data_IF_482276123044
#
_entry.id   IF_482276123044
#
_cell.length_a   1.000
_cell.length_b   1.000
_cell.length_c   1.000
_cell.angle_alpha   90.00
_cell.angle_beta   90.00
_cell.angle_gamma   90.00
#
_symmetry.space_group_name_H-M   'P 1'
#
loop_
_entity.id
_entity.type
_entity.pdbx_description
1 polymer ?
#
# COMPACT_ATOMS: atom_id res chain seq x y z
N UNK A 1 -6.03 10.85 5.46
CA UNK A 1 -5.96 10.57 6.88
C UNK A 1 -5.83 9.11 7.44
N UNK A 2 -5.05 8.67 7.67
CA UNK A 2 -4.34 7.39 8.04
C UNK A 2 -5.92 6.55 9.21
N UNK A 3 -6.12 5.19 8.21
CA UNK A 3 -6.99 4.48 9.74
C UNK A 3 -6.31 3.81 10.82
N UNK A 4 -6.33 4.16 11.81
CA UNK A 4 -5.96 3.94 12.86
C UNK A 4 -7.04 2.54 12.92
N UNK A 5 -6.01 1.73 13.06
CA UNK A 5 -6.89 -0.07 13.78
C UNK A 5 -5.57 -0.57 14.92
N UNK A 6 -6.77 -0.76 15.86
CA UNK A 6 -6.61 -1.64 17.03
C UNK A 6 -6.21 -2.95 17.24
N UNK A 7 -5.23 -3.50 16.75
CA UNK A 7 -4.86 -4.94 16.75
C UNK A 7 -5.59 -5.56 18.32
N UNK A 8 -5.45 -7.27 17.77
CA UNK A 8 -5.88 -8.00 19.06
C UNK A 8 -4.57 -7.78 20.45
N UNK A 9 -3.32 -7.43 19.67
CA UNK A 9 -2.48 -6.63 21.40
C UNK A 9 -2.51 -5.74 21.73
N UNK A 10 -3.60 -5.07 21.24
CA UNK A 10 -4.11 -3.65 21.58
C UNK A 10 -2.82 -2.37 20.96
N UNK A 11 -1.77 -2.75 20.03
CA UNK A 11 -1.14 -2.23 19.68
C UNK A 11 -2.12 -1.17 18.17
N UNK A 12 -2.06 0.26 18.03
CA UNK A 12 -2.44 1.17 17.44
C UNK A 12 -1.89 1.16 16.14
N UNK A 13 -1.77 0.28 14.65
CA UNK A 13 -1.70 0.84 13.52
C UNK A 13 -2.06 1.26 12.72
N UNK A 14 -1.38 2.61 12.04
CA UNK A 14 -2.05 3.15 11.31
C UNK A 14 -1.67 2.86 9.35
N UNK A 15 -2.56 2.50 9.46
CA UNK A 15 -2.45 1.80 7.95
C UNK A 15 -2.99 3.30 6.87
N UNK A 16 -2.07 3.59 5.59
CA UNK A 16 -3.06 4.70 4.72
C UNK A 16 -4.04 3.67 4.03
N UNK A 17 -5.06 4.04 3.64
CA UNK A 17 -6.18 3.78 2.99
C UNK A 17 -5.78 3.75 1.83
N UNK A 18 -6.54 2.75 0.83
CA UNK A 18 -5.94 3.07 -0.42
C UNK A 18 -6.93 3.89 -0.99
N UNK A 19 -6.61 4.69 -2.03
CA UNK A 19 -7.15 5.77 -2.46
C UNK A 19 -7.98 5.18 -3.91
N UNK A 20 -9.04 6.27 -4.13
CA UNK A 20 -10.15 6.00 -5.24
C UNK A 20 -9.50 5.34 -6.66
N UNK A 21 -8.18 6.09 -6.77
CA UNK A 21 -7.86 5.86 -7.68
C UNK A 21 -7.04 4.66 -7.98
N UNK A 22 -6.43 3.82 -6.83
CA UNK A 22 -5.58 2.73 -6.36
C UNK A 22 -6.75 1.52 -6.78
N UNK A 23 -8.12 1.87 -6.10
CA UNK A 23 -9.49 0.73 -6.16
C UNK A 23 -9.93 0.96 -7.92
N UNK A 24 -10.06 2.47 -8.26
CA UNK A 24 -10.30 2.42 -9.80
C UNK A 24 -9.36 1.30 -10.72
N UNK A 25 -8.48 1.66 -10.19
CA UNK A 25 -7.22 0.87 -11.40
C UNK A 25 -6.92 -1.01 -11.01
N UNK A 26 -7.16 -0.84 -9.81
CA UNK A 26 -7.64 -2.63 -9.53
C UNK A 26 -8.76 -3.35 -9.98
N UNK A 27 -9.92 -2.62 -10.27
CA UNK A 27 -11.06 -2.81 -10.38
C UNK A 27 -11.14 -2.84 -12.39
N UNK A 28 -10.48 -1.91 -13.07
CA UNK A 28 -10.11 -1.75 -14.20
C UNK A 28 -9.04 -3.32 -14.50
N UNK A 29 -7.91 -3.71 -13.82
CA UNK A 29 -6.94 -4.95 -13.79
C UNK A 29 -8.30 -6.13 -14.03
N UNK A 30 -9.01 -6.36 -12.81
CA UNK A 30 -9.98 -7.40 -12.57
C UNK A 30 -11.00 -7.36 -14.17
N UNK A 31 -11.46 -6.42 -14.18
CA UNK A 31 -12.43 -6.42 -15.28
C UNK A 31 -11.33 -6.81 -16.73
N UNK A 32 -10.33 -6.38 -16.92
CA UNK A 32 -9.48 -6.80 -17.85
C UNK A 32 -9.20 -8.77 -18.02
N UNK A 33 -8.63 -8.83 -16.63
CA UNK A 33 -9.16 -10.61 -16.65
C UNK A 33 -10.33 -11.40 -17.09
N UNK A 34 -11.77 -10.44 -16.14
CA UNK A 34 -12.96 -11.10 -16.70
C UNK A 34 -13.13 -11.39 -18.32
N UNK A 35 -12.77 -10.07 -18.41
CA UNK A 35 -12.82 -9.73 -20.34
C UNK A 35 -11.32 -10.82 -20.64
N UNK A 36 -10.45 -11.10 -20.60
CA UNK A 36 -9.87 -11.89 -21.50
C UNK A 36 -10.50 -13.73 -20.83
N UNK A 37 -10.98 -14.19 -20.02
CA UNK A 37 -11.78 -15.08 -19.48
C UNK A 37 -13.11 -15.31 -20.18
N UNK A 38 -14.05 -14.27 -20.88
CA UNK A 38 -15.70 -14.32 -21.16
C UNK A 38 -14.64 -14.01 -23.09
N UNK A 39 -13.71 -13.78 -23.31
CA UNK A 39 -13.38 -14.16 -25.08
C UNK A 39 -12.76 -15.21 -25.11
N UNK A 40 -12.14 -15.85 -24.00
CA UNK A 40 -11.87 -17.43 -24.09
C UNK A 40 -12.49 -18.21 -24.37
N UNK A 41 -13.81 -18.20 -23.53
CA UNK A 41 -15.39 -18.85 -23.26
C UNK A 41 -16.09 -18.93 -24.95
N UNK A 42 -16.05 -17.51 -25.45
CA UNK A 42 -16.32 -17.55 -26.16
C UNK A 42 -16.11 -17.95 -28.03
N UNK A 43 -14.16 -17.99 -27.65
CA UNK A 43 -13.35 -18.08 -28.72
C UNK A 43 -13.32 -19.55 -29.13
N UNK A 44 -12.92 -20.70 -27.48
CA UNK A 44 -12.59 -21.63 -27.76
C UNK A 44 -13.73 -22.64 -28.56
N UNK A 45 -14.65 -22.37 -27.99
CA UNK A 45 -16.13 -23.83 -28.31
C UNK A 45 -16.71 -23.19 -30.03
N UNK A 46 -16.66 -22.12 -30.43
CA UNK A 46 -16.78 -22.01 -32.09
C UNK A 46 -15.60 -21.91 -32.82
N UNK A 47 -13.91 -22.24 -32.22
CA UNK A 47 -13.03 -22.52 -32.68
C UNK A 47 -13.53 -24.06 -32.82
N UNK A 48 -13.71 -24.39 -32.34
CA UNK A 48 -13.52 -26.05 -32.40
C UNK A 48 -15.01 -26.86 -32.78
N UNK A 49 -15.89 -25.61 -32.82
CA UNK A 49 -17.30 -25.95 -33.63
C UNK A 49 -18.41 -27.03 -32.56
N UNK A 50 -17.91 -26.78 -31.12
CA UNK A 50 -18.84 -26.74 -30.36
C UNK A 50 -20.09 -26.10 -30.30
N UNK A 51 -21.18 -27.19 -30.35
CA UNK A 51 -22.49 -26.22 -29.91
C UNK A 51 -22.45 -25.87 -29.00
N UNK A 52 -22.66 -25.08 -28.24
CA UNK A 52 -22.82 -24.14 -26.80
C UNK A 52 -24.08 -24.35 -26.45
N UNK A 53 -24.97 -24.71 -25.61
CA UNK A 53 -25.98 -24.66 -25.22
C UNK A 53 -26.09 -23.35 -23.88
N UNK A 54 -27.34 -23.57 -23.45
CA UNK A 54 -27.95 -22.82 -22.04
C UNK A 54 -27.01 -22.98 -20.75
N UNK A 55 -26.56 -24.30 -20.65
CA UNK A 55 -25.89 -24.76 -19.58
C UNK A 55 -24.19 -24.21 -19.62
N UNK A 56 -24.13 -23.83 -21.36
CA UNK A 56 -22.69 -23.76 -20.80
C UNK A 56 -22.77 -22.18 -20.71
N UNK A 57 -23.45 -21.31 -21.30
CA UNK A 57 -23.55 -19.73 -21.03
C UNK A 57 -23.66 -19.58 -19.21
N UNK A 58 -24.59 -20.66 -18.56
CA UNK A 58 -24.43 -20.24 -17.07
C UNK A 58 -23.18 -20.78 -16.37
N UNK A 59 -22.40 -21.90 -16.94
CA UNK A 59 -21.09 -22.49 -16.67
C UNK A 59 -19.94 -21.31 -16.70
N UNK A 60 -20.09 -20.62 -17.90
CA UNK A 60 -18.83 -19.40 -17.91
C UNK A 60 -19.09 -18.27 -17.70
N UNK A 61 -20.53 -17.90 -16.99
CA UNK A 61 -20.71 -16.77 -16.02
C UNK A 61 -20.71 -16.95 -14.67
N UNK A 62 -20.55 -18.05 -14.07
CA UNK A 62 -20.48 -18.20 -12.54
C UNK A 62 -19.17 -17.82 -12.14
N UNK A 63 -18.55 -17.73 -12.96
CA UNK A 63 -16.76 -17.91 -12.08
C UNK A 63 -16.59 -16.19 -12.34
N UNK A 64 -17.15 -15.58 -13.49
CA UNK A 64 -17.48 -14.18 -13.33
C UNK A 64 -18.35 -13.19 -12.74
N UNK A 65 -18.91 -14.34 -12.10
CA UNK A 65 -20.17 -13.64 -10.77
C UNK A 65 -19.40 -13.86 -9.53
N UNK A 66 -18.86 -15.06 -9.23
CA UNK A 66 -18.07 -15.38 -8.15
C UNK A 66 -16.54 -14.82 -8.25
N UNK A 67 -15.98 -14.23 -9.09
CA UNK A 67 -14.52 -14.25 -9.39
C UNK A 67 -14.15 -13.12 -7.91
N UNK A 68 -14.85 -11.69 -7.65
CA UNK A 68 -14.47 -11.61 -6.09
C UNK A 68 -14.12 -12.48 -4.71
N UNK A 69 -15.15 -13.02 -4.60
CA UNK A 69 -15.48 -13.82 -3.58
C UNK A 69 -14.27 -14.50 -3.56
N UNK A 70 -14.39 -15.74 -4.70
CA UNK A 70 -12.92 -16.53 -4.95
C UNK A 70 -11.89 -16.20 -4.77
N UNK A 71 -11.39 -15.23 -5.61
CA UNK A 71 -10.08 -14.78 -5.43
C UNK A 71 -10.06 -13.89 -3.89
N UNK A 72 -10.85 -13.15 -3.33
CA UNK A 72 -10.45 -12.87 -1.93
C UNK A 72 -10.39 -13.79 -1.11
N UNK A 73 -11.23 -14.93 -1.16
CA UNK A 73 -11.10 -15.87 -0.46
C UNK A 73 -9.70 -17.40 -0.40
N UNK A 74 -9.57 -16.78 -1.70
CA UNK A 74 -8.09 -17.62 -1.95
C UNK A 74 -6.82 -16.76 -1.82
N UNK A 75 -6.99 -15.77 -1.95
CA UNK A 75 -5.73 -14.39 -2.37
C UNK A 75 -5.98 -13.66 -0.57
N UNK A 76 -6.75 -13.84 -0.04
CA UNK A 76 -6.75 -13.68 2.18
C UNK A 76 -6.78 -11.51 1.80
N UNK A 77 -8.30 -11.83 0.90
CA UNK A 77 -8.68 -10.51 1.01
C UNK A 77 -8.06 -9.55 0.01
N UNK A 78 -7.38 -10.25 -1.19
CA UNK A 78 -6.87 -9.85 -2.52
C UNK A 78 -7.78 -10.27 -3.59
N UNK A 79 -7.80 -9.32 -5.08
CA UNK A 79 -8.53 -9.61 -6.24
C UNK A 79 -6.96 -9.63 -7.04
N UNK A 80 -6.37 -10.02 -8.60
CA UNK A 80 -5.88 -9.94 -9.18
C UNK A 80 -4.96 -9.06 -9.47
N UNK A 81 -6.00 -7.76 -9.65
CA UNK A 81 -6.25 -6.36 -9.68
C UNK A 81 -5.43 -5.55 -8.08
N UNK A 82 -5.85 -5.96 -7.33
CA UNK A 82 -5.63 -5.47 -6.12
C UNK A 82 -4.13 -6.04 -5.94
N UNK A 83 -3.95 -7.52 -6.04
CA UNK A 83 -2.64 -7.93 -5.84
C UNK A 83 -1.52 -7.14 -6.92
N UNK A 84 -1.63 -6.59 -8.00
CA UNK A 84 -0.84 -5.90 -9.01
C UNK A 84 0.04 -4.76 -8.06
N UNK A 85 -1.67 -3.96 -7.69
CA UNK A 85 -1.87 -2.93 -7.01
C UNK A 85 -1.24 -2.55 -5.18
N UNK A 86 -0.88 -3.97 -4.83
CA UNK A 86 -0.71 -3.97 -3.65
C UNK A 86 -0.92 -3.59 -2.45
N UNK A 87 -2.49 -3.75 -2.73
CA UNK A 87 -4.07 -3.44 -1.73
C UNK A 87 -4.34 -4.34 -0.77
N UNK A 88 -5.01 -4.41 -0.04
CA UNK A 88 -5.16 -5.85 0.86
C UNK A 88 -6.41 -5.32 1.68
N UNK A 89 -7.36 -6.67 1.42
CA UNK A 89 -8.81 -5.57 2.20
C UNK A 89 -8.10 -6.96 4.09
N UNK A 90 -8.87 -5.37 5.48
CA UNK A 90 -8.18 -5.74 6.46
C UNK A 90 -9.49 -5.35 7.24
N UNK A 91 -9.93 -6.23 8.27
CA UNK A 91 -10.83 -5.77 8.89
C UNK A 91 -10.30 -4.71 9.73
N UNK A 92 -11.82 -3.95 10.27
CA UNK A 92 -11.10 -2.29 10.99
C UNK A 92 -10.11 -2.90 12.68
N UNK A 93 -10.81 -4.09 13.04
CA UNK A 93 -10.10 -4.30 14.16
C UNK A 93 -8.99 -5.22 14.17
N UNK A 94 -8.16 -5.25 12.47
CA UNK A 94 -7.03 -5.44 12.00
C UNK A 94 -6.95 -7.22 12.30
N UNK A 95 -8.15 -7.87 12.46
CA UNK A 95 -7.97 -9.46 12.19
C UNK A 95 -8.02 -9.24 10.71
N UNK A 96 -7.94 -10.92 10.53
CA UNK A 96 -8.00 -11.81 9.45
C UNK A 96 -9.46 -11.49 8.80
N UNK A 97 -9.62 -11.06 7.98
CA UNK A 97 -11.28 -11.36 7.02
C UNK A 97 -11.53 -12.54 7.24
N UNK A 98 -12.97 -13.06 7.60
CA UNK A 98 -13.74 -14.40 7.49
C UNK A 98 -14.53 -14.48 6.50
N UNK A 99 -14.70 -15.35 5.66
CA UNK A 99 -15.73 -16.00 5.44
C UNK A 99 -17.17 -14.52 4.95
N UNK A 100 -17.32 -14.64 5.87
CA UNK A 100 -18.86 -13.95 6.43
C UNK A 100 -18.75 -12.36 5.72
N UNK A 101 -17.44 -12.15 5.95
CA UNK A 101 -17.27 -10.41 5.72
C UNK A 101 -17.23 -10.73 4.13
N UNK A 102 -16.46 -11.22 3.45
CA UNK A 102 -16.08 -11.42 1.78
C UNK A 102 -17.39 -11.42 1.18
N UNK A 103 -18.23 -12.49 1.95
CA UNK A 103 -19.55 -13.30 1.32
C UNK A 103 -20.80 -11.67 1.50
N UNK A 104 -20.83 -10.74 2.62
CA UNK A 104 -21.40 -9.52 2.70
C UNK A 104 -21.11 -8.14 1.79
N UNK A 105 -19.56 -8.34 1.66
CA UNK A 105 -18.97 -7.50 0.42
C UNK A 105 -19.55 -7.77 -1.31
N UNK A 106 -19.63 -9.27 -1.20
CA UNK A 106 -19.94 -9.82 -2.33
C UNK A 106 -21.39 -9.54 -3.04
N UNK A 107 -21.92 -9.82 -2.18
CA UNK A 107 -23.81 -9.69 -2.02
C UNK A 107 -24.14 -8.09 -2.38
N UNK A 108 -23.62 -7.30 -1.55
CA UNK A 108 -23.64 -6.13 -1.49
C UNK A 108 -23.17 -5.31 -2.93
N UNK A 109 -22.00 -6.06 -3.85
CA UNK A 109 -21.88 -5.39 -4.81
C UNK A 109 -22.17 -5.76 -5.60
N UNK A 110 -23.22 -6.84 -5.59
CA UNK A 110 -24.17 -7.37 -6.86
C UNK A 110 -25.30 -5.96 -7.30
N UNK A 111 -25.67 -6.02 -5.63
CA UNK A 111 -26.84 -4.19 -5.73
C UNK A 111 -25.86 -3.43 -6.10
N UNK A 112 -24.80 -2.74 -6.07
CA UNK A 112 -24.15 -2.01 -5.92
C UNK A 112 -23.17 -1.92 -7.66
N UNK A 113 -23.23 -3.01 -8.60
CA UNK A 113 -23.02 -3.23 -10.05
C UNK A 113 -23.59 -2.82 -10.64
N UNK A 114 -23.05 -2.13 -11.75
CA UNK A 114 -23.40 -1.41 -13.10
C UNK A 114 -25.07 -1.78 -13.38
N UNK A 115 -25.11 -3.13 -13.26
CA UNK A 115 -26.57 -3.90 -13.40
C UNK A 115 -27.79 -3.39 -12.67
N UNK A 116 -27.31 -2.80 -11.37
CA UNK A 116 -28.58 -2.59 -10.67
C UNK A 116 -28.76 -0.69 -10.25
N UNK A 117 -27.49 -0.48 -9.99
CA UNK A 117 -27.95 1.10 -9.91
C UNK A 117 -26.91 2.20 -10.75
N UNK A 118 -25.97 1.68 -11.86
CA UNK A 118 -25.28 2.12 -12.40
C UNK A 118 -24.10 2.37 -12.32
N UNK A 119 -23.14 1.73 -11.17
CA UNK A 119 -22.14 1.87 -10.77
C UNK A 119 -21.59 2.91 -9.81
N UNK A 120 -22.55 3.89 -9.36
CA UNK A 120 -22.38 5.55 -9.15
C UNK A 120 -21.95 5.11 -7.72
N UNK A 121 -23.21 4.72 -6.74
CA UNK A 121 -23.16 4.29 -5.58
C UNK A 121 -21.85 4.24 -4.71
N UNK A 122 -20.93 3.14 -5.57
CA UNK A 122 -19.25 2.79 -4.57
C UNK A 122 -18.71 4.27 -4.23
N UNK A 123 -18.69 5.45 -5.38
CA UNK A 123 -18.16 6.04 -5.88
C UNK A 123 -18.36 7.70 -5.46
N UNK A 124 -20.45 7.32 -4.86
CA UNK A 124 -20.34 8.69 -3.82
C UNK A 124 -20.08 8.09 -2.30
N UNK A 125 -20.26 6.61 -1.98
CA UNK A 125 -19.85 6.56 -0.69
C UNK A 125 -18.66 6.50 -0.04
N UNK A 126 -17.73 6.21 -1.04
CA UNK A 126 -16.18 6.13 -0.98
C UNK A 126 -16.27 7.65 -0.75
N UNK A 127 -16.76 8.41 -1.21
CA UNK A 127 -16.11 9.81 -1.60
C UNK A 127 -16.91 10.63 0.10
N UNK A 128 -18.22 10.26 0.13
CA UNK A 128 -18.39 10.65 1.21
C UNK A 128 -18.21 10.75 2.44
N UNK A 129 -17.90 9.22 2.71
CA UNK A 129 -17.18 8.52 4.22
C UNK A 129 -16.36 9.26 4.59
N UNK A 130 -15.48 9.61 3.50
CA UNK A 130 -14.00 10.24 4.05
C UNK A 130 -12.97 9.06 4.35
N UNK A 131 -13.29 7.70 4.77
CA UNK A 131 -12.53 6.40 4.90
C UNK A 131 -12.00 5.90 4.11
N UNK A 132 -13.13 6.09 2.96
CA UNK A 132 -12.07 5.26 1.53
C UNK A 132 -13.01 4.19 1.42
N UNK A 133 -14.23 3.64 2.82
CA UNK A 133 -15.21 2.49 2.55
C UNK A 133 -16.42 2.77 1.40
N UNK A 134 -16.29 1.65 0.73
CA UNK A 134 -18.10 0.95 0.32
C UNK A 134 -18.75 1.19 1.13
N UNK A 135 -20.28 0.66 0.04
CA UNK A 135 -21.19 0.11 1.10
C UNK A 135 -21.17 -1.41 1.77
N UNK A 136 -20.36 -1.99 1.08
CA UNK A 136 -19.89 -3.37 0.91
C UNK A 136 -18.79 -3.64 2.30
N UNK A 137 -18.19 -2.51 2.00
CA UNK A 137 -16.77 -2.54 3.06
C UNK A 137 -17.37 -2.23 4.11
N UNK A 138 -18.50 -1.25 4.70
CA UNK A 138 -18.79 -0.80 6.16
C UNK A 138 -19.69 -1.66 6.59
N UNK A 139 -20.75 -2.83 5.50
CA UNK A 139 -21.12 -3.49 6.36
C UNK A 139 -20.74 -4.81 7.06
N UNK A 140 -19.77 -4.63 6.03
CA UNK A 140 -18.79 -5.93 6.69
C UNK A 140 -17.90 -5.37 7.77
N UNK A 141 -17.46 -4.62 7.95
CA UNK A 141 -16.85 -3.86 8.89
C UNK A 141 -15.35 -3.72 8.25
N UNK A 142 -15.10 -3.70 6.98
CA UNK A 142 -13.62 -3.76 6.65
C UNK A 142 -13.29 -2.79 5.88
N UNK A 143 -12.32 -2.35 5.55
CA UNK A 143 -11.49 -1.47 4.67
C UNK A 143 -9.93 -1.97 4.29
N UNK A 144 -9.96 -1.53 3.02
CA UNK A 144 -8.64 -1.89 1.75
C UNK A 144 -7.40 -0.71 2.69
N UNK A 145 -6.88 -1.38 2.61
CA UNK A 145 -4.85 -0.90 3.05
C UNK A 145 -4.37 -0.68 2.29
N UNK A 146 -3.28 0.02 1.79
CA UNK A 146 -1.99 -0.22 0.80
C UNK A 146 -0.73 -1.45 1.98
N UNK A 147 -0.14 -2.05 0.91
CA UNK A 147 0.81 -3.19 1.79
C UNK A 147 2.42 -2.38 1.83
N UNK A 148 2.39 -1.42 0.77
CA UNK A 148 3.74 -1.02 0.71
C UNK A 148 3.77 0.32 1.68
N UNK A 149 4.49 0.25 2.24
CA UNK A 149 5.12 0.93 3.54
C UNK A 149 5.31 2.26 2.56
N UNK A 150 5.31 3.85 3.02
CA UNK A 150 5.33 4.79 2.09
C UNK A 150 6.67 5.06 2.14
N UNK A 151 7.90 4.32 3.62
CA UNK A 151 8.94 4.21 3.70
C UNK A 151 9.81 2.70 2.96
N UNK A 152 10.27 2.57 2.48
CA UNK A 152 11.24 1.47 2.09
C UNK A 152 12.10 1.24 3.62
N UNK A 153 12.85 0.29 3.77
CA UNK A 153 13.97 0.08 4.89
C UNK A 153 15.18 0.65 3.82
N UNK A 154 15.08 0.21 2.80
CA UNK A 154 16.35 0.79 1.81
C UNK A 154 16.41 2.02 1.91
N UNK A 155 15.16 3.15 2.32
CA UNK A 155 15.27 4.45 2.33
C UNK A 155 15.69 4.77 4.00
N UNK A 156 15.46 4.06 4.75
CA UNK A 156 16.48 4.18 5.76
C UNK A 156 17.68 3.89 5.76
N UNK A 157 17.76 2.87 5.42
CA UNK A 157 19.77 2.58 4.65
C UNK A 157 19.98 3.49 3.65
N UNK A 158 21.37 4.26 4.15
CA UNK A 158 21.69 5.29 3.28
C UNK A 158 22.81 4.36 2.68
N UNK A 159 23.50 3.46 3.65
CA UNK A 159 24.37 2.38 3.33
C UNK A 159 24.61 1.45 3.68
N UNK A 160 24.64 0.29 3.50
CA UNK A 160 24.77 -0.73 4.22
C UNK A 160 26.34 -0.80 5.14
N UNK A 161 26.58 -0.50 6.37
CA UNK A 161 27.76 -0.39 7.05
C UNK A 161 28.53 -1.33 6.73
N UNK A 162 30.11 -1.09 5.97
CA UNK A 162 30.98 -2.22 6.16
C UNK A 162 31.58 -2.73 7.42
N UNK A 163 31.33 -3.79 8.12
CA UNK A 163 31.97 -4.24 9.26
C UNK A 163 32.76 -3.79 9.50
N UNK A 164 33.88 -3.06 9.01
CA UNK A 164 35.09 -2.11 9.39
C UNK A 164 34.77 -0.62 9.14
N UNK A 165 33.62 -0.26 9.37
CA UNK A 165 33.39 0.96 9.56
C UNK A 165 33.67 1.95 11.22
N UNK A 166 34.24 2.92 10.59
CA UNK A 166 35.09 4.16 11.07
C UNK A 166 34.51 4.93 11.58
N UNK A 167 33.66 5.47 12.60
CA UNK A 167 33.36 6.57 12.92
C UNK A 167 34.07 7.80 13.11
N UNK A 168 33.96 8.94 11.97
CA UNK A 168 34.52 10.28 11.51
C UNK A 168 34.18 11.08 12.60
N UNK A 169 32.46 11.59 13.22
CA UNK A 169 32.09 12.39 14.01
C UNK A 169 31.62 11.50 15.14
N UNK A 170 32.39 11.61 16.60
CA UNK A 170 31.42 10.76 17.54
C UNK A 170 30.39 11.75 18.57
N UNK A 171 30.66 13.25 17.59
CA UNK A 171 29.86 14.13 18.65
C UNK A 171 28.30 14.07 17.98
N UNK A 172 28.12 13.32 16.69
CA UNK A 172 26.76 12.80 16.49
C UNK A 172 25.94 12.72 17.27
N UNK A 173 26.33 11.87 18.88
CA UNK A 173 25.42 10.97 19.69
C UNK A 173 24.97 12.27 20.37
N UNK A 174 25.28 13.24 20.21
CA UNK A 174 24.45 14.68 20.68
C UNK A 174 22.81 14.91 20.11
N UNK A 175 22.99 14.76 18.59
CA UNK A 175 21.72 14.74 18.08
C UNK A 175 20.53 13.65 18.12
N UNK A 176 18.96 13.99 17.99
CA UNK A 176 17.49 13.04 18.23
C UNK A 176 17.59 12.60 17.15
N UNK A 177 16.92 11.56 17.04
CA UNK A 177 15.97 10.57 16.19
C UNK A 177 15.80 11.53 15.02
N UNK A 178 14.86 12.58 15.46
CA UNK A 178 14.32 13.99 14.99
C UNK A 178 15.32 14.41 13.77
N UNK A 179 16.36 14.85 14.45
CA UNK A 179 17.18 15.23 14.01
C UNK A 179 18.16 15.00 12.49
N UNK A 180 18.12 13.67 12.91
CA UNK A 180 18.56 13.02 11.68
C UNK A 180 17.59 12.72 10.60
N UNK A 181 16.48 12.58 10.99
CA UNK A 181 15.32 12.19 10.57
C UNK A 181 15.00 13.77 9.23
N UNK A 182 15.16 14.95 10.06
CA UNK A 182 16.17 15.88 9.68
C UNK A 182 16.99 16.06 8.17
N UNK A 183 17.69 15.83 8.49
CA UNK A 183 18.62 15.35 7.80
C UNK A 183 18.82 14.05 6.65
N UNK A 184 18.04 13.03 6.95
CA UNK A 184 17.81 12.68 5.74
C UNK A 184 17.19 12.82 4.66
N UNK A 185 15.78 13.45 5.03
CA UNK A 185 14.87 14.34 4.23
C UNK A 185 15.54 15.37 3.79
N UNK A 186 16.41 16.58 3.72
CA UNK A 186 17.25 17.47 3.36
C UNK A 186 18.13 16.37 2.15
N UNK A 187 19.03 15.56 2.90
CA UNK A 187 19.84 14.32 1.71
C UNK A 187 18.88 13.87 0.40
N UNK A 188 17.75 13.49 0.69
CA UNK A 188 16.49 13.15 -0.18
C UNK A 188 16.09 14.08 -1.02
N UNK A 189 15.79 15.38 -1.10
CA UNK A 189 15.65 16.76 -1.79
C UNK A 189 16.31 16.62 -2.45
N UNK A 190 17.46 16.60 -2.96
CA UNK A 190 18.87 17.26 -3.67
C UNK A 190 19.24 18.34 -3.63
N UNK A 191 18.41 19.32 -2.51
CA UNK A 191 18.40 20.73 -2.94
C UNK A 191 19.66 21.29 -1.97
N UNK A 192 20.53 22.13 -3.28
CA UNK A 192 21.91 22.30 -2.28
C UNK A 192 21.41 23.38 -1.10
N UNK A 193 20.47 24.76 -1.43
CA UNK A 193 20.04 25.60 -0.43
C UNK A 193 19.99 24.72 1.11
N UNK A 194 18.35 23.86 1.05
CA UNK A 194 18.43 23.37 2.26
C UNK A 194 19.79 22.31 2.64
N UNK A 195 20.87 21.56 1.32
CA UNK A 195 21.82 20.85 2.41
C UNK A 195 22.58 21.50 3.23
N UNK A 196 22.94 22.98 2.57
CA UNK A 196 23.83 23.85 3.36
C UNK A 196 23.47 24.11 4.67
N UNK A 197 22.19 25.01 4.51
CA UNK A 197 21.55 25.15 5.76
C UNK A 197 21.32 23.90 6.96
N UNK A 198 21.34 22.93 6.85
CA UNK A 198 21.08 21.62 7.25
C UNK A 198 22.12 21.21 7.92
N UNK A 199 23.30 21.05 6.79
CA UNK A 199 24.77 20.92 7.52
C UNK A 199 25.52 21.95 8.53
N UNK A 200 24.88 23.35 8.17
CA UNK A 200 25.57 24.55 9.08
C UNK A 200 24.89 24.76 10.37
N UNK A 201 23.41 24.24 10.32
CA UNK A 201 23.05 24.21 11.99
C UNK A 201 23.53 22.56 12.61
N UNK A 202 23.92 21.64 12.11
CA UNK A 202 24.31 20.75 12.56
C UNK A 202 25.66 20.81 12.95
N UNK A 203 26.32 21.68 12.14
CA UNK A 203 27.82 21.68 12.81
C UNK A 203 27.79 23.20 14.15
N UNK A 204 27.01 23.98 13.78
CA UNK A 204 26.43 24.67 15.15
C UNK A 204 26.24 24.06 16.29
N UNK A 205 24.95 22.87 16.36
CA UNK A 205 24.53 22.17 17.46
C UNK A 205 25.95 21.41 17.94
N UNK A 206 26.31 20.76 17.11
CA UNK A 206 27.27 19.87 17.40
C UNK A 206 29.11 19.91 18.12
N UNK A 207 29.03 21.00 17.81
CA UNK A 207 30.43 22.02 17.21
C UNK A 207 31.37 21.07 16.14
N UNK A 208 30.89 20.55 15.42
CA UNK A 208 31.67 19.87 14.64
C UNK A 208 32.67 20.39 13.71
N UNK A 209 33.75 20.78 13.25
CA UNK A 209 34.13 21.36 12.14
C UNK A 209 34.66 20.17 10.90
N UNK A 210 33.87 20.91 10.01
CA UNK A 210 34.42 19.79 8.63
C UNK A 210 34.88 20.71 7.55
N UNK A 211 35.93 20.12 6.70
CA UNK A 211 36.24 20.79 5.34
C UNK A 211 35.13 19.50 4.48
N UNK A 212 34.85 18.83 4.60
CA UNK A 212 33.86 17.85 3.63
C UNK A 212 32.83 18.51 2.88
N UNK A 213 32.37 18.64 1.57
CA UNK A 213 31.06 19.13 1.20
C UNK A 213 29.94 19.03 1.90
N UNK A 214 29.04 20.09 1.76
CA UNK A 214 27.70 19.90 2.85
C UNK A 214 27.01 18.36 2.89
N UNK A 215 27.23 17.73 1.54
CA UNK A 215 26.46 16.21 1.07
C UNK A 215 27.45 15.62 1.74
N UNK A 216 28.37 15.64 1.50
CA UNK A 216 29.39 14.55 1.85
C UNK A 216 29.16 14.46 3.80
N UNK A 217 29.53 15.51 4.16
CA UNK A 217 29.24 16.31 5.47
C UNK A 217 27.96 15.34 6.34
N UNK A 218 26.55 15.37 6.08
CA UNK A 218 25.42 15.24 6.13
C UNK A 218 25.67 13.57 6.08
N UNK A 219 25.90 12.77 4.89
CA UNK A 219 26.05 11.31 4.76
C UNK A 219 26.80 10.98 5.42
N UNK A 220 27.87 11.45 6.19
CA UNK A 220 28.96 10.94 6.96
C UNK A 220 28.41 10.89 8.84
N UNK A 221 27.56 12.04 8.99
CA UNK A 221 26.89 12.25 10.11
C UNK A 221 25.57 11.42 9.92
N UNK A 222 24.89 10.49 9.33
CA UNK A 222 23.67 9.89 9.12
C UNK A 222 24.52 8.74 9.47
N UNK A 223 25.60 8.37 8.83
CA UNK A 223 26.46 7.04 8.41
C UNK A 223 27.39 6.65 10.45
N UNK A 224 27.50 7.53 11.16
CA UNK A 224 28.22 7.97 11.71
C UNK A 224 26.90 7.50 12.99
N UNK A 225 25.81 8.59 13.27
CA UNK A 225 25.08 8.14 13.52
C UNK A 225 24.53 6.42 14.01
N UNK A 226 23.97 5.93 12.55
CA UNK A 226 23.63 4.54 12.69
C UNK A 226 24.21 3.15 13.15
N UNK A 227 26.11 3.45 12.98
CA UNK A 227 26.98 3.01 13.43
C UNK A 227 26.94 2.80 15.61
N UNK A 228 26.55 4.25 15.71
CA UNK A 228 26.59 4.37 16.85
C UNK A 228 25.01 3.92 17.67
N UNK A 229 24.00 3.77 17.37
CA UNK A 229 22.90 3.53 18.04
C UNK A 229 22.77 2.48 17.52
N UNK A 230 23.32 1.28 16.48
CA UNK A 230 23.27 -0.17 16.48
C UNK A 230 24.29 -1.11 17.35
N UNK A 231 25.32 -0.45 17.87
CA UNK A 231 26.00 -1.10 19.14
C UNK A 231 25.44 -1.26 20.71
#
# INVERSE_FOLDING_TARGET
MAVAIRTSQNVLLEYEPASLGERILAALIDYLVIFGWVVLMVTIPNRLGIRTGNFYVVFAMLPVVAYDLISEWFLNGRSIGKLALGIRVVMLDGSPPGLGAYLIRWLLRIVESALFVGGIVPVITIAVNGKGQRLGDIAAGTTVVKLKPAVSLDDILIHPLTENYIVQFPDVRLLSDRDIGIVREALRRRDTDVLIRTADKIKEVTGIQSSLSSQAFLETVVSDYQFITTQ
#
